data_IF_475270718523
#
_entry.id   IF_475270718523
#
_cell.length_a   1.000
_cell.length_b   1.000
_cell.length_c   1.000
_cell.angle_alpha   90.00
_cell.angle_beta   90.00
_cell.angle_gamma   90.00
#
_symmetry.space_group_name_H-M   'P 1'
#
loop_
_entity.id
_entity.type
_entity.pdbx_description
1 polymer ?
#
# COMPACT_ATOMS: atom_id res chain seq x y z
N UNK A 1 3.81 3.37 30.07
CA UNK A 1 3.06 4.43 29.17
C UNK A 1 1.81 4.22 28.30
N UNK A 2 0.94 5.33 28.81
CA UNK A 2 -0.81 5.22 29.08
C UNK A 2 -0.94 4.31 27.62
N UNK A 3 -1.91 3.19 27.97
CA UNK A 3 -3.00 2.78 26.93
C UNK A 3 -4.11 3.84 27.00
N UNK A 4 -4.07 5.15 26.30
CA UNK A 4 -5.53 5.82 25.95
C UNK A 4 -6.72 5.60 25.69
N UNK A 5 -7.37 4.79 26.57
CA UNK A 5 -8.59 4.35 26.61
C UNK A 5 -9.16 5.49 26.14
N UNK A 6 -10.17 5.71 25.11
CA UNK A 6 -11.21 6.62 24.78
C UNK A 6 -12.38 6.16 24.58
N UNK A 7 -13.41 5.88 25.66
CA UNK A 7 -14.54 5.57 24.96
C UNK A 7 -15.72 6.42 25.43
N UNK A 8 -15.07 7.76 25.24
CA UNK A 8 -15.81 8.88 25.36
C UNK A 8 -16.00 10.09 24.08
N UNK A 9 -15.93 9.33 23.00
CA UNK A 9 -16.91 10.14 21.60
C UNK A 9 -18.22 9.69 21.63
N UNK A 10 -19.10 9.24 22.50
CA UNK A 10 -20.64 9.09 22.52
C UNK A 10 -21.33 10.34 23.03
N UNK A 11 -21.67 11.09 22.35
CA UNK A 11 -23.01 11.92 23.22
C UNK A 11 -24.06 11.00 23.39
N UNK A 12 -24.09 10.89 24.95
CA UNK A 12 -24.96 10.22 25.73
C UNK A 12 -26.34 10.75 25.01
N UNK A 13 -27.40 9.85 24.08
CA UNK A 13 -28.46 10.21 24.05
C UNK A 13 -29.16 10.62 25.21
N UNK A 14 -29.76 12.31 25.05
CA UNK A 14 -30.53 12.77 26.05
C UNK A 14 -31.31 11.78 26.51
N UNK A 15 -31.65 11.68 27.40
CA UNK A 15 -32.61 10.79 28.59
C UNK A 15 -33.96 11.29 28.39
N UNK A 16 -34.45 10.42 27.43
CA UNK A 16 -35.74 11.56 27.00
C UNK A 16 -36.31 10.88 25.25
N UNK A 17 -36.54 10.17 25.02
CA UNK A 17 -37.56 9.23 23.85
C UNK A 17 -36.47 8.07 23.24
N UNK A 18 -37.36 7.20 22.77
CA UNK A 18 -36.51 5.67 22.52
C UNK A 18 -35.57 4.95 22.72
N UNK A 19 -35.80 3.56 23.40
CA UNK A 19 -34.98 3.16 23.70
C UNK A 19 -34.96 2.11 22.45
N UNK A 20 -33.97 2.67 21.55
CA UNK A 20 -33.51 2.08 20.01
C UNK A 20 -31.82 1.47 20.24
N UNK A 21 -31.65 0.83 20.29
CA UNK A 21 -29.85 0.25 20.12
C UNK A 21 -29.66 1.37 18.87
N UNK A 22 -28.26 2.13 19.52
CA UNK A 22 -27.99 2.97 18.12
C UNK A 22 -26.97 2.15 17.44
N UNK A 23 -26.74 2.44 16.09
CA UNK A 23 -25.60 1.07 15.17
C UNK A 23 -24.53 2.33 14.71
N UNK A 24 -23.50 1.48 14.57
CA UNK A 24 -22.67 2.40 13.92
C UNK A 24 -21.93 1.60 12.51
N UNK A 25 -21.56 2.47 11.33
CA UNK A 25 -20.99 2.08 10.32
C UNK A 25 -19.35 1.59 10.31
N UNK A 26 -18.89 0.01 10.31
CA UNK A 26 -17.71 -0.40 9.95
C UNK A 26 -17.18 -0.75 8.92
N UNK A 27 -18.11 -0.64 7.98
CA UNK A 27 -16.98 -0.75 6.28
C UNK A 27 -18.51 -0.22 5.36
N UNK A 28 -17.86 -0.20 4.26
CA UNK A 28 -18.70 0.01 3.45
C UNK A 28 -18.41 -0.83 1.75
N UNK A 29 -18.68 -1.70 1.08
CA UNK A 29 -18.72 -2.26 0.36
C UNK A 29 -19.64 -1.83 -1.11
N UNK A 30 -18.79 -1.42 -2.12
CA UNK A 30 -19.39 -0.61 -3.36
C UNK A 30 -19.42 -1.95 -4.00
N UNK A 31 -20.44 -1.90 -5.30
CA UNK A 31 -20.43 -3.02 -6.51
C UNK A 31 -20.58 -2.50 -7.47
N UNK A 32 -19.53 -1.85 -8.77
CA UNK A 32 -19.86 -0.91 -9.14
C UNK A 32 -21.16 -1.55 -10.18
N UNK A 33 -21.86 -1.73 -11.34
CA UNK A 33 -22.77 -2.08 -12.13
C UNK A 33 -22.56 -1.13 -13.08
N UNK A 34 -22.73 -1.63 -14.57
CA UNK A 34 -23.27 -0.66 -15.74
C UNK A 34 -24.63 -1.12 -16.73
N UNK A 35 -25.31 -0.39 -16.09
CA UNK A 35 -27.26 -0.81 -16.25
C UNK A 35 -27.70 0.31 -16.79
N UNK A 36 -28.21 -0.11 -18.05
CA UNK A 36 -28.93 0.71 -19.06
C UNK A 36 -30.29 1.17 -18.56
N UNK A 37 -30.33 1.96 -18.01
CA UNK A 37 -32.03 2.43 -17.27
C UNK A 37 -32.77 2.74 -18.60
N UNK A 38 -33.83 2.76 -18.41
CA UNK A 38 -34.89 3.27 -19.61
C UNK A 38 -34.87 4.75 -19.25
N UNK A 39 -35.11 5.70 -20.45
CA UNK A 39 -35.12 6.77 -19.82
C UNK A 39 -36.57 7.74 -19.50
N UNK A 40 -37.79 6.73 -20.57
CA UNK A 40 -38.99 7.36 -20.68
C UNK A 40 -39.36 6.88 -19.04
N UNK A 41 -39.13 5.73 -18.29
CA UNK A 41 -39.06 5.20 -16.80
C UNK A 41 -39.01 6.50 -16.15
N UNK A 42 -37.89 7.70 -16.36
CA UNK A 42 -37.19 8.31 -15.38
C UNK A 42 -37.86 10.03 -15.76
N UNK A 43 -38.73 10.18 -16.94
CA UNK A 43 -38.72 11.15 -17.61
C UNK A 43 -39.86 12.23 -16.51
N UNK A 44 -40.47 11.47 -16.08
CA UNK A 44 -41.72 11.99 -14.88
C UNK A 44 -41.14 11.84 -13.24
N UNK A 45 -40.03 11.62 -13.27
CA UNK A 45 -39.64 11.18 -12.26
C UNK A 45 -38.78 12.30 -11.15
N UNK A 46 -39.34 12.99 -9.90
CA UNK A 46 -38.37 13.76 -9.33
C UNK A 46 -37.26 13.78 -9.29
N UNK A 47 -36.06 14.56 -8.82
CA UNK A 47 -34.65 14.35 -8.89
C UNK A 47 -34.57 13.39 -7.37
N UNK A 48 -34.20 12.60 -6.91
CA UNK A 48 -33.79 11.36 -5.94
C UNK A 48 -35.05 10.33 -5.88
N UNK A 49 -35.54 10.56 -6.15
CA UNK A 49 -36.75 9.78 -6.90
C UNK A 49 -36.36 7.94 -6.90
N UNK A 50 -37.33 7.42 -6.09
CA UNK A 50 -37.32 5.73 -6.45
C UNK A 50 -37.64 5.49 -7.97
N UNK A 51 -36.47 4.46 -8.15
CA UNK A 51 -36.67 3.85 -9.42
C UNK A 51 -37.67 2.79 -9.80
N UNK A 52 -38.65 3.00 -10.80
CA UNK A 52 -39.90 1.56 -10.64
C UNK A 52 -39.30 0.58 -10.81
N UNK A 53 -38.13 0.50 -11.72
CA UNK A 53 -37.79 -0.86 -12.48
C UNK A 53 -36.78 -1.72 -11.01
N UNK A 54 -37.17 -3.01 -10.95
CA UNK A 54 -36.05 -3.74 -10.34
C UNK A 54 -34.48 -3.80 -11.23
N UNK A 55 -33.35 -3.50 -10.47
CA UNK A 55 -32.51 -3.33 -11.47
C UNK A 55 -31.60 -4.57 -11.16
N UNK A 56 -31.58 -5.35 -12.58
CA UNK A 56 -30.44 -6.74 -12.15
C UNK A 56 -29.31 -6.17 -12.13
N UNK A 57 -28.26 -6.35 -11.55
CA UNK A 57 -26.44 -6.08 -11.69
C UNK A 57 -25.88 -7.43 -11.63
N UNK A 58 -25.53 -7.36 -12.77
CA UNK A 58 -24.45 -8.84 -13.54
C UNK A 58 -23.02 -8.06 -13.23
N UNK A 59 -21.67 -7.77 -12.15
CA UNK A 59 -20.41 -7.64 -12.01
C UNK A 59 -19.94 -8.61 -13.47
N UNK A 60 -19.97 -9.45 -14.14
CA UNK A 60 -19.26 -9.61 -15.42
C UNK A 60 -19.86 -8.96 -16.43
N UNK A 61 -20.64 -8.34 -16.55
CA UNK A 61 -21.42 -7.50 -18.00
C UNK A 61 -20.35 -5.72 -18.33
N UNK A 62 -19.77 -6.43 -19.09
CA UNK A 62 -19.01 -5.27 -19.67
C UNK A 62 -19.30 -4.32 -20.67
N UNK A 63 -19.66 -3.22 -20.13
CA UNK A 63 -19.85 -1.70 -21.31
C UNK A 63 -20.75 -1.43 -21.75
N UNK A 64 -21.22 -0.49 -21.39
CA UNK A 64 -22.41 0.21 -22.15
C UNK A 64 -22.20 0.71 -23.75
N UNK A 65 -22.41 0.61 -24.72
CA UNK A 65 -22.31 1.92 -25.47
C UNK A 65 -23.24 3.24 -25.44
N UNK A 66 -22.15 4.26 -24.99
CA UNK A 66 -23.07 5.41 -24.71
C UNK A 66 -22.85 6.23 -25.66
N UNK A 67 -23.71 7.33 -26.38
CA UNK A 67 -23.38 8.15 -27.16
C UNK A 67 -23.17 9.44 -27.21
N UNK A 68 -22.68 10.68 -27.28
CA UNK A 68 -22.32 12.03 -27.23
C UNK A 68 -23.81 12.91 -26.83
N UNK A 69 -23.92 13.49 -25.97
CA UNK A 69 -25.29 14.07 -25.76
C UNK A 69 -26.48 13.02 -25.09
N UNK A 70 -25.87 11.88 -24.87
CA UNK A 70 -27.44 11.05 -24.42
C UNK A 70 -27.23 10.83 -22.52
N UNK A 71 -28.12 11.48 -22.57
CA UNK A 71 -28.35 11.77 -21.13
C UNK A 71 -28.39 10.55 -19.94
N UNK A 72 -27.84 10.05 -19.08
CA UNK A 72 -27.34 8.99 -18.32
C UNK A 72 -28.23 9.47 -17.06
N UNK A 73 -29.01 8.35 -16.64
CA UNK A 73 -29.52 7.70 -15.45
C UNK A 73 -29.20 7.48 -14.52
N UNK A 74 -28.59 7.93 -13.65
CA UNK A 74 -27.41 7.10 -12.28
C UNK A 74 -28.84 6.90 -10.80
N UNK A 75 -28.27 5.67 -11.07
CA UNK A 75 -29.07 4.43 -9.44
C UNK A 75 -28.43 4.32 -8.27
N UNK A 76 -28.56 4.22 -7.41
CA UNK A 76 -27.68 3.83 -6.52
C UNK A 76 -28.37 2.86 -5.25
N UNK A 77 -27.75 1.70 -4.43
CA UNK A 77 -28.72 0.97 -3.62
C UNK A 77 -28.40 0.96 -2.37
N UNK A 78 -28.71 1.51 -1.04
CA UNK A 78 -28.24 1.05 -0.20
C UNK A 78 -29.09 0.35 0.63
N UNK A 79 -28.09 -0.96 0.93
CA UNK A 79 -28.44 -2.04 2.01
C UNK A 79 -27.65 -1.80 3.23
N UNK A 80 -28.18 -2.33 4.43
CA UNK A 80 -27.73 -2.17 5.73
C UNK A 80 -27.35 -3.50 6.31
N UNK A 81 -26.25 -4.02 6.59
CA UNK A 81 -26.41 -5.21 7.17
C UNK A 81 -25.57 -5.30 8.00
N UNK A 82 -25.53 -6.19 9.24
CA UNK A 82 -25.21 -6.42 10.51
C UNK A 82 -23.78 -6.89 10.47
N UNK A 83 -22.70 -6.57 11.12
CA UNK A 83 -21.47 -7.24 10.95
C UNK A 83 -21.17 -7.45 12.42
N UNK A 84 -20.50 -8.60 13.00
CA UNK A 84 -20.13 -8.64 14.15
C UNK A 84 -18.42 -8.11 14.28
N UNK A 85 -18.03 -7.05 13.51
CA UNK A 85 -16.61 -6.11 13.47
C UNK A 85 -17.08 -5.30 14.42
N UNK A 86 -16.46 -5.16 15.83
CA UNK A 86 -15.81 -3.93 16.38
C UNK A 86 -15.16 -2.55 15.96
N UNK A 87 -16.14 -1.88 16.52
CA UNK A 87 -16.14 -0.43 15.87
C UNK A 87 -14.29 -0.11 15.56
N UNK A 88 -13.76 -0.70 16.86
CA UNK A 88 -11.85 -0.12 17.08
C UNK A 88 -10.98 -0.94 15.94
N UNK A 89 -11.85 -2.34 15.68
CA UNK A 89 -11.46 -3.18 14.32
C UNK A 89 -11.53 -2.73 13.27
N UNK A 90 -12.39 -2.10 13.10
CA UNK A 90 -12.68 -1.84 11.46
C UNK A 90 -11.28 -1.53 10.61
N UNK A 91 -10.76 -0.69 10.73
CA UNK A 91 -9.20 -0.49 9.81
C UNK A 91 -8.65 -1.69 9.39
N UNK A 92 -8.70 -3.22 10.30
CA UNK A 92 -7.73 -4.39 10.17
C UNK A 92 -8.13 -4.98 8.45
N UNK A 93 -9.56 -4.21 7.97
CA UNK A 93 -9.96 -4.47 6.69
C UNK A 93 -8.47 -4.47 6.08
N UNK A 94 -8.78 -3.04 6.23
CA UNK A 94 -7.71 -1.87 5.24
C UNK A 94 -6.42 -2.38 4.81
N UNK A 95 -5.95 -2.69 5.95
CA UNK A 95 -4.21 -3.06 6.42
C UNK A 95 -4.46 -4.37 5.69
N UNK A 96 -4.94 -5.67 5.86
CA UNK A 96 -5.30 -6.88 5.21
C UNK A 96 -4.73 -6.52 3.86
N UNK A 97 -4.13 -5.77 3.41
CA UNK A 97 -3.89 -5.61 2.11
C UNK A 97 -3.15 -6.76 1.45
N UNK A 98 -3.72 -7.23 0.31
CA UNK A 98 -3.43 -8.49 -0.20
C UNK A 98 -2.15 -7.77 -1.59
N UNK A 99 -1.39 -6.67 -1.56
CA UNK A 99 -0.60 -6.39 -2.38
C UNK A 99 0.52 -6.75 -2.25
N UNK A 100 0.60 -7.57 -1.83
CA UNK A 100 2.43 -7.81 -1.77
C UNK A 100 3.00 -8.23 -2.73
N UNK A 101 2.21 -9.14 -3.43
CA UNK A 101 3.07 -9.90 -4.44
C UNK A 101 3.73 -9.18 -5.53
N UNK A 102 3.50 -7.73 -5.69
CA UNK A 102 3.92 -7.09 -7.23
C UNK A 102 4.87 -6.07 -6.84
N UNK A 103 4.93 -5.77 -5.81
CA UNK A 103 6.07 -4.66 -4.93
C UNK A 103 7.67 -5.10 -4.73
N UNK A 104 7.09 -7.04 -4.30
CA UNK A 104 8.77 -7.05 -4.32
C UNK A 104 9.59 -7.68 -5.39
N UNK A 105 9.14 -7.40 -6.34
CA UNK A 105 9.95 -7.57 -7.92
C UNK A 105 11.19 -6.18 -7.65
N UNK A 106 10.26 -4.66 -7.59
CA UNK A 106 10.93 -3.87 -7.68
C UNK A 106 11.80 -3.70 -6.41
N UNK A 107 11.75 -4.34 -5.31
CA UNK A 107 12.90 -4.45 -4.53
C UNK A 107 14.30 -5.17 -4.60
N UNK A 108 13.71 -6.87 -5.51
CA UNK A 108 14.64 -7.56 -6.05
C UNK A 108 15.72 -6.63 -7.02
N UNK A 109 14.96 -6.01 -7.86
CA UNK A 109 15.93 -5.22 -8.84
C UNK A 109 16.43 -4.38 -8.33
N UNK A 110 16.00 -3.63 -7.28
CA UNK A 110 17.84 -2.69 -7.00
C UNK A 110 18.51 -3.22 -6.29
N UNK A 111 17.82 -4.76 -5.14
CA UNK A 111 18.69 -5.17 -4.54
C UNK A 111 19.93 -6.31 -5.35
N UNK A 112 19.49 -6.30 -6.85
CA UNK A 112 20.44 -6.64 -7.57
C UNK A 112 21.80 -5.59 -8.01
N UNK A 113 21.16 -4.61 -8.08
CA UNK A 113 22.05 -3.70 -8.96
C UNK A 113 23.15 -3.21 -7.43
N UNK A 114 22.58 -3.47 -5.81
CA UNK A 114 23.47 -2.84 -4.99
C UNK A 114 24.58 -3.72 -4.66
N UNK A 115 24.17 -5.23 -4.95
CA UNK A 115 24.94 -5.92 -5.02
C UNK A 115 25.70 -6.41 -5.83
N UNK A 116 25.78 -6.04 -7.20
CA UNK A 116 26.79 -5.63 -7.76
C UNK A 116 27.58 -4.43 -8.27
N UNK A 117 27.57 -3.59 -7.65
CA UNK A 117 28.07 -2.42 -7.12
C UNK A 117 28.94 -2.11 -6.08
N UNK A 118 28.19 -3.16 -4.95
CA UNK A 118 29.16 -3.71 -4.00
C UNK A 118 30.71 -4.36 -4.46
N UNK A 119 29.81 -5.32 -4.76
CA UNK A 119 30.90 -6.31 -5.70
C UNK A 119 32.46 -5.48 -6.33
N UNK A 120 32.45 -4.71 -7.48
CA UNK A 120 33.21 -3.99 -7.40
C UNK A 120 33.65 -3.21 -6.88
N UNK A 121 32.84 -2.35 -5.80
CA UNK A 121 34.38 -2.03 -5.05
C UNK A 121 34.86 -3.03 -3.69
N UNK A 122 34.31 -3.68 -3.27
CA UNK A 122 35.13 -4.76 -2.71
C UNK A 122 36.28 -5.44 -3.65
N UNK A 123 36.46 -6.08 -4.77
CA UNK A 123 37.31 -6.06 -5.51
C UNK A 123 38.28 -4.97 -5.36
N UNK A 124 37.86 -3.34 -5.93
CA UNK A 124 38.85 -2.45 -5.79
C UNK A 124 39.62 -2.30 -4.76
N UNK A 125 38.63 -2.78 -3.59
CA UNK A 125 39.29 -2.33 -2.19
C UNK A 125 40.36 -3.79 -2.10
N UNK A 126 39.73 -4.87 -2.10
CA UNK A 126 41.08 -5.53 -2.17
C UNK A 126 42.07 -5.77 -3.16
N UNK A 127 41.70 -5.71 -4.46
CA UNK A 127 43.11 -5.16 -5.23
C UNK A 127 44.23 -3.80 -4.59
N UNK A 128 43.35 -2.91 -3.70
CA UNK A 128 44.57 -1.60 -3.36
C UNK A 128 45.14 -2.19 -2.13
N UNK A 129 44.10 -3.14 -1.03
CA UNK A 129 45.19 -3.54 -0.12
C UNK A 129 45.86 -4.41 -0.43
N UNK A 130 45.97 -5.55 -0.89
CA UNK A 130 46.80 -6.41 -1.40
C UNK A 130 48.26 -5.68 -2.17
N UNK A 131 48.15 -4.45 -3.13
CA UNK A 131 49.47 -3.61 -3.66
C UNK A 131 49.59 -3.10 -2.59
N UNK A 132 49.24 -2.62 -1.46
CA UNK A 132 49.75 -1.94 -0.63
C UNK A 132 50.22 -2.80 0.60
N UNK A 133 50.33 -3.66 0.73
CA UNK A 133 50.64 -4.79 1.75
C UNK A 133 52.03 -5.44 1.31
N UNK A 134 52.20 -5.59 -0.19
CA UNK A 134 53.10 -6.36 -0.95
C UNK A 134 54.53 -4.77 -0.75
N UNK A 135 54.09 -3.28 -0.73
CA UNK A 135 54.73 -2.53 -0.95
C UNK A 135 55.32 -2.05 0.11
N UNK A 136 55.04 -2.77 1.24
CA UNK A 136 55.25 -2.68 2.47
C UNK A 136 55.88 -3.69 2.92
N UNK A 137 56.07 -5.23 2.27
CA UNK A 137 57.02 -5.55 2.57
C UNK A 137 58.25 -5.30 1.69
N UNK A 138 57.91 -4.87 0.74
CA UNK A 138 59.14 -4.32 0.04
C UNK A 138 59.64 -3.52 0.27
N UNK A 139 59.20 -2.41 0.62
CA UNK A 139 60.10 -1.64 1.63
C UNK A 139 60.89 -2.10 2.46
N UNK A 140 60.54 -2.66 3.93
CA UNK A 140 60.76 -3.41 5.13
C UNK A 140 62.17 -3.97 4.35
N UNK A 141 61.91 -4.90 3.58
CA UNK A 141 62.84 -5.32 2.45
C UNK A 141 64.38 -4.51 2.70
N UNK A 142 64.20 -3.31 1.63
CA UNK A 142 65.00 -2.74 1.44
C UNK A 142 65.59 -1.67 3.07
N UNK A 143 64.76 -1.16 3.61
CA UNK A 143 65.30 -0.93 4.80
C UNK A 143 65.93 -1.93 5.88
N UNK A 144 65.88 -3.54 6.15
CA UNK A 144 66.80 -3.82 6.65
C UNK A 144 68.20 -4.39 5.63
N UNK A 145 67.81 -4.06 4.20
CA UNK A 145 69.07 -3.92 3.76
C UNK A 145 70.32 -2.99 3.44
N UNK A 146 69.10 -1.85 3.79
CA UNK A 146 70.57 -0.86 4.04
C UNK A 146 71.10 -1.02 5.77
N UNK A 147 70.24 -0.98 6.19
CA UNK A 147 70.79 -1.17 7.94
C UNK A 147 71.89 -2.83 7.94
N UNK A 148 71.62 -3.45 6.89
CA UNK A 148 72.82 -4.77 6.94
C UNK A 148 73.74 -3.95 6.69
N UNK A 149 73.57 -3.29 5.48
CA UNK A 149 75.03 -2.67 4.97
C UNK A 149 76.16 -1.70 5.58
N UNK A 150 75.14 -0.84 6.22
CA UNK A 150 75.47 -0.03 7.19
C UNK A 150 76.00 -0.70 8.63
N UNK A 151 75.81 -1.56 9.06
CA UNK A 151 76.54 -2.53 9.87
C UNK A 151 77.63 -3.08 9.47
N UNK A 152 77.36 -3.59 7.99
CA UNK A 152 78.28 -3.95 8.03
C UNK A 152 79.96 -4.03 7.27
N UNK A 153 79.59 -1.84 7.00
CA UNK A 153 80.61 -0.90 6.89
C UNK A 153 81.43 -0.56 8.02
N UNK A 154 81.20 -1.15 9.03
CA UNK A 154 81.68 -0.37 10.36
C UNK A 154 82.79 -1.62 11.04
#
# INVERSE_FOLDING_TARGET
MGTGDTPDMIPSIRKGDSDKPGYMVVGFEVIPCSVMHNVDSVKNLQKYGKYPNAVKCDPNTASMPIKEGQPIVFTYEVTFEESDIKWPSRWDAYLKMEGSKVHWFSILNSLMVITFLAGIVLVIFLRTVRRDLTRYEELDKEAQAQMNEEVTAL
#
